data_IF_213693363941
#
_entry.id   IF_213693363941
#
_cell.length_a   1.000
_cell.length_b   1.000
_cell.length_c   1.000
_cell.angle_alpha   90.00
_cell.angle_beta   90.00
_cell.angle_gamma   90.00
#
_symmetry.space_group_name_H-M   'P 1'
#
loop_
_entity.id
_entity.type
_entity.pdbx_description
1 polymer ?
#
# COMPACT_ATOMS: atom_id res chain seq x y z
N UNK A 1 3.25 3.33 -29.12
CA UNK A 1 3.39 4.52 -28.25
C UNK A 1 2.28 4.34 -27.07
N UNK A 2 1.04 4.28 -27.19
CA UNK A 2 -0.51 4.42 -26.27
C UNK A 2 -0.31 3.00 -25.82
N UNK A 3 -0.50 1.87 -26.48
CA UNK A 3 -0.45 0.32 -25.60
C UNK A 3 0.83 0.22 -24.67
N UNK A 4 1.67 0.72 -24.96
CA UNK A 4 2.94 0.60 -23.44
C UNK A 4 2.22 1.42 -22.66
N UNK A 5 1.94 2.45 -22.74
CA UNK A 5 1.64 3.41 -21.54
C UNK A 5 0.77 2.56 -20.69
N UNK A 6 -0.60 2.22 -21.45
CA UNK A 6 -1.40 1.09 -20.85
C UNK A 6 -0.88 0.30 -19.54
N UNK A 7 0.10 -0.62 -20.46
CA UNK A 7 0.72 -1.84 -19.76
C UNK A 7 1.32 -1.38 -18.67
N UNK A 8 2.27 -0.24 -18.91
CA UNK A 8 2.80 0.63 -18.20
C UNK A 8 2.18 0.38 -16.93
N UNK A 9 1.27 1.37 -17.21
CA UNK A 9 0.08 1.71 -16.10
C UNK A 9 -0.56 0.54 -15.52
N UNK A 10 -0.77 -0.23 -15.92
CA UNK A 10 -1.23 -1.72 -15.24
C UNK A 10 -0.45 -2.48 -14.36
N UNK A 11 1.03 -2.45 -14.72
CA UNK A 11 1.98 -3.06 -14.28
C UNK A 11 2.26 -2.58 -12.99
N UNK A 12 2.37 -0.99 -13.07
CA UNK A 12 2.67 -0.09 -11.75
C UNK A 12 1.54 0.03 -10.81
N UNK A 13 0.19 -0.32 -11.06
CA UNK A 13 -0.66 -0.25 -10.36
C UNK A 13 -0.81 -1.73 -9.85
N UNK A 14 -0.56 -2.93 -10.63
CA UNK A 14 -0.11 -4.25 -9.78
C UNK A 14 0.75 -4.45 -9.02
N UNK A 15 2.31 -3.94 -9.02
CA UNK A 15 2.93 -3.83 -8.23
C UNK A 15 2.83 -3.27 -7.12
N UNK A 16 2.80 -1.87 -7.28
CA UNK A 16 2.23 -1.20 -6.29
C UNK A 16 1.23 -1.39 -5.32
N UNK A 17 -0.14 -2.50 -5.64
CA UNK A 17 -0.78 -2.73 -5.01
C UNK A 17 -0.40 -3.66 -3.96
N UNK A 18 0.39 -4.82 -4.85
CA UNK A 18 0.54 -5.68 -4.04
C UNK A 18 2.25 -5.74 -3.14
N UNK A 19 2.73 -5.07 -3.15
CA UNK A 19 3.76 -4.56 -2.50
C UNK A 19 3.63 -3.12 -1.34
N UNK A 20 2.62 -2.79 -1.26
CA UNK A 20 1.83 -1.96 -0.21
C UNK A 20 1.46 -3.25 1.40
N UNK A 21 0.74 -4.34 0.79
CA UNK A 21 0.90 -5.33 2.08
C UNK A 21 1.61 -5.35 2.60
N UNK A 22 2.66 -6.07 1.99
CA UNK A 22 3.89 -6.52 3.04
C UNK A 22 4.29 -5.44 3.82
N UNK A 23 4.75 -4.46 2.93
CA UNK A 23 4.80 -2.85 3.70
C UNK A 23 4.14 -2.78 4.63
N UNK A 24 2.93 -2.70 4.90
CA UNK A 24 2.10 -2.41 5.81
C UNK A 24 2.05 -3.16 6.90
N UNK A 25 2.70 -4.98 6.57
CA UNK A 25 2.13 -5.81 7.53
C UNK A 25 3.62 -5.51 7.97
N UNK A 26 4.43 -5.23 7.62
CA UNK A 26 6.27 -4.88 8.45
C UNK A 26 6.06 -3.43 9.07
N UNK A 27 4.93 -2.86 8.76
CA UNK A 27 4.81 -1.55 9.53
C UNK A 27 3.99 -1.52 10.87
N UNK A 28 3.12 -2.78 11.12
CA UNK A 28 2.20 -3.04 12.20
C UNK A 28 2.61 -4.26 12.81
N UNK A 29 3.50 -3.95 14.22
CA UNK A 29 3.62 -4.93 14.99
C UNK A 29 2.82 -5.06 16.34
N UNK A 30 2.50 -6.30 17.00
CA UNK A 30 1.18 -6.28 17.75
C UNK A 30 2.35 -7.19 18.49
N UNK A 31 1.78 -7.21 19.78
CA UNK A 31 2.71 -7.46 21.41
C UNK A 31 1.35 -7.45 22.42
N UNK A 32 1.37 -8.75 22.11
CA UNK A 32 0.43 -9.37 23.36
C UNK A 32 1.24 -9.32 24.58
N UNK A 33 0.94 -8.66 25.98
CA UNK A 33 1.46 -9.32 26.89
C UNK A 33 0.43 -9.43 28.37
N UNK A 34 0.76 -10.62 29.11
CA UNK A 34 0.06 -11.27 29.88
C UNK A 34 0.22 -9.99 31.36
N UNK A 35 -1.06 -10.59 31.98
CA UNK A 35 -1.34 -9.64 33.74
C UNK A 35 -0.41 -9.81 34.14
N UNK A 36 0.15 -9.15 35.20
CA UNK A 36 1.27 -9.15 36.09
C UNK A 36 1.10 -8.05 37.25
N UNK A 37 0.60 -8.60 38.17
CA UNK A 37 0.35 -8.18 39.79
C UNK A 37 -0.75 -7.50 39.48
N UNK A 38 -1.29 -6.04 39.54
CA UNK A 38 -2.01 -5.49 39.72
C UNK A 38 -2.65 -4.79 38.03
N UNK A 39 -1.60 -5.14 36.95
CA UNK A 39 -1.54 -4.51 35.49
C UNK A 39 -2.10 -6.16 34.82
N UNK A 40 -3.55 -5.65 34.24
CA UNK A 40 -4.15 -6.18 33.59
C UNK A 40 -3.54 -6.90 32.00
N UNK A 41 -3.88 -7.67 31.30
CA UNK A 41 -3.49 -8.01 30.21
C UNK A 41 -3.68 -7.25 29.13
N UNK A 42 -2.86 -7.08 28.21
CA UNK A 42 -2.95 -6.09 26.96
C UNK A 42 -2.53 -6.02 26.10
N UNK A 43 -2.98 -5.70 24.44
CA UNK A 43 -2.08 -5.44 23.64
C UNK A 43 -1.31 -4.67 23.06
N UNK A 44 0.15 -4.79 22.84
CA UNK A 44 0.28 -3.20 22.19
C UNK A 44 0.52 -2.61 20.56
N UNK A 45 0.54 -2.05 20.37
CA UNK A 45 1.14 -1.96 18.60
C UNK A 45 1.73 -0.61 18.47
N UNK A 46 2.95 -1.32 17.68
CA UNK A 46 3.83 -0.70 18.01
C UNK A 46 3.78 0.00 16.22
N UNK A 47 4.37 1.10 15.33
CA UNK A 47 3.75 1.40 14.41
C UNK A 47 5.48 1.83 13.90
N UNK A 48 6.15 0.84 12.80
CA UNK A 48 7.41 1.05 12.21
C UNK A 48 7.11 2.07 11.22
N UNK A 49 7.55 3.11 11.26
CA UNK A 49 7.33 4.59 10.51
C UNK A 49 7.67 4.21 8.91
N UNK A 50 8.70 3.64 9.15
CA UNK A 50 8.97 3.57 7.31
C UNK A 50 8.56 2.49 6.49
N UNK A 51 8.29 1.82 7.14
CA UNK A 51 7.19 1.17 6.72
C UNK A 51 5.79 1.05 6.10
N UNK A 52 5.40 1.69 6.53
CA UNK A 52 3.77 2.55 6.62
C UNK A 52 4.16 3.25 5.77
N UNK A 53 5.36 4.43 5.68
CA UNK A 53 5.44 5.77 4.96
C UNK A 53 6.06 4.85 3.37
N UNK A 54 6.40 4.01 3.10
CA UNK A 54 6.50 3.02 1.85
C UNK A 54 5.41 2.16 1.59
N UNK A 55 4.32 1.88 2.61
CA UNK A 55 3.14 1.57 2.08
C UNK A 55 2.23 2.68 1.39
N UNK A 56 2.23 3.94 2.23
CA UNK A 56 1.58 5.12 1.67
C UNK A 56 2.23 5.31 0.44
N UNK A 57 3.12 5.68 0.11
CA UNK A 57 3.75 5.91 -1.30
C UNK A 57 3.10 5.02 -2.40
N UNK A 58 3.43 3.62 -2.24
CA UNK A 58 2.95 2.78 -3.09
C UNK A 58 1.51 2.39 -3.09
N UNK A 59 0.39 2.98 -2.06
CA UNK A 59 -0.70 3.14 -2.47
C UNK A 59 -0.95 4.49 -3.36
N UNK A 60 -0.13 5.45 -3.10
CA UNK A 60 -0.64 6.79 -3.89
C UNK A 60 -0.28 6.65 -5.11
N UNK A 61 0.89 5.91 -5.41
CA UNK A 61 1.23 5.54 -6.96
C UNK A 61 0.28 4.87 -7.61
N UNK A 62 -0.10 3.43 -7.11
CA UNK A 62 -1.16 2.31 -7.31
C UNK A 62 -2.47 3.68 -7.93
N UNK A 63 -2.45 4.61 -7.40
CA UNK A 63 -3.83 5.51 -7.22
C UNK A 63 -3.51 5.89 -8.56
N UNK A 64 -2.91 6.69 -8.21
CA UNK A 64 -2.20 7.64 -9.33
C UNK A 64 -2.27 6.47 -11.01
N UNK A 65 -1.58 5.75 -11.41
CA UNK A 65 -1.75 4.75 -12.25
C UNK A 65 -3.02 4.30 -12.83
N UNK A 66 -3.54 4.26 -11.64
CA UNK A 66 -5.05 3.64 -12.23
C UNK A 66 -5.89 4.64 -12.25
N UNK A 67 -5.85 6.33 -12.37
CA UNK A 67 -6.20 7.11 -12.59
C UNK A 67 -5.41 6.95 -14.41
N UNK A 68 -4.56 7.34 -14.65
CA UNK A 68 -3.97 7.48 -15.87
C UNK A 68 -4.26 6.39 -16.75
N UNK A 69 -4.56 5.02 -16.26
CA UNK A 69 -4.49 3.68 -17.15
C UNK A 69 -6.19 3.98 -17.46
N UNK A 70 -7.43 4.23 -16.66
CA UNK A 70 -8.63 5.16 -16.79
C UNK A 70 -8.57 5.74 -18.17
N UNK A 71 -7.94 7.17 -17.86
CA UNK A 71 -7.87 8.39 -18.34
C UNK A 71 -7.44 8.04 -19.89
N UNK A 72 -6.74 6.94 -20.34
CA UNK A 72 -5.94 6.07 -21.59
C UNK A 72 -6.80 5.60 -22.36
N UNK A 73 -7.33 4.25 -21.35
CA UNK A 73 -8.50 3.38 -21.54
C UNK A 73 -9.49 4.37 -22.46
N UNK A 74 -10.59 5.32 -21.51
CA UNK A 74 -11.78 5.95 -21.90
C UNK A 74 -11.40 6.83 -22.81
N UNK A 75 -10.53 7.93 -22.86
CA UNK A 75 -10.58 8.73 -23.83
C UNK A 75 -9.94 8.83 -25.18
N UNK A 76 -10.94 8.81 -25.85
CA UNK A 76 -10.82 8.59 -27.39
C UNK A 76 -10.00 9.90 -27.81
N UNK A 77 -8.57 9.70 -28.69
CA UNK A 77 -7.74 10.49 -29.45
C UNK A 77 -9.10 11.52 -30.31
N UNK A 78 -9.13 12.74 -30.13
CA UNK A 78 -9.86 13.54 -31.29
C UNK A 78 -9.15 14.16 -32.45
#
# INVERSE_FOLDING_TARGET
MRRLWILLDLVLVVVCAVAAVPSWRHGVHRTWFAAAGDQPAFESTHYAGPWLALATVLVTAAGLAAIDLVVRCAVRPR
#
